data_IF_495689048946
#
_entry.id   IF_495689048946
#
_cell.length_a   1.000
_cell.length_b   1.000
_cell.length_c   1.000
_cell.angle_alpha   90.00
_cell.angle_beta   90.00
_cell.angle_gamma   90.00
#
_symmetry.space_group_name_H-M   'P 1'
#
loop_
_entity.id
_entity.type
_entity.pdbx_description
1 polymer ?
#
# COMPACT_ATOMS: atom_id res chain seq x y z
N UNK A 1 -0.12 9.07 -22.27
CA UNK A 1 1.17 7.68 -22.26
C UNK A 1 1.67 8.03 -21.26
N UNK A 2 2.52 8.55 -21.33
CA UNK A 2 3.52 7.62 -19.29
C UNK A 2 2.68 7.48 -18.22
N UNK A 3 2.02 7.63 -17.74
CA UNK A 3 0.69 6.83 -16.77
C UNK A 3 0.76 5.08 -17.14
N UNK A 4 0.61 5.26 -18.98
CA UNK A 4 0.17 3.80 -19.19
C UNK A 4 1.37 2.93 -19.31
N UNK A 5 2.98 3.54 -19.17
CA UNK A 5 3.81 3.06 -19.60
C UNK A 5 4.46 2.44 -18.02
N UNK A 6 4.03 3.86 -16.99
CA UNK A 6 4.17 2.73 -15.66
C UNK A 6 3.69 2.05 -15.53
N UNK A 7 2.12 1.53 -15.80
CA UNK A 7 1.38 0.83 -15.51
C UNK A 7 1.91 -0.36 -16.07
N UNK A 8 2.33 -0.71 -16.88
CA UNK A 8 2.67 -1.59 -18.36
C UNK A 8 3.63 -2.37 -17.37
N UNK A 9 4.92 -1.31 -16.76
CA UNK A 9 6.51 -1.84 -16.59
C UNK A 9 6.37 -2.44 -15.31
N UNK A 10 5.26 -1.90 -14.00
CA UNK A 10 5.58 -2.35 -13.24
C UNK A 10 4.39 -3.50 -13.03
N UNK A 11 3.45 -4.22 -14.28
CA UNK A 11 2.32 -5.35 -13.97
C UNK A 11 3.70 -6.13 -14.68
N UNK A 12 4.13 -6.15 -15.84
CA UNK A 12 5.00 -7.26 -16.37
C UNK A 12 6.37 -7.05 -15.06
N UNK A 13 6.60 -6.32 -14.42
CA UNK A 13 8.07 -6.62 -13.27
C UNK A 13 7.02 -7.82 -12.15
N UNK A 14 5.64 -6.86 -11.96
CA UNK A 14 4.99 -8.08 -10.97
C UNK A 14 5.09 -9.80 -11.56
N UNK A 15 5.00 -9.53 -12.42
CA UNK A 15 4.09 -11.06 -13.58
C UNK A 15 5.39 -11.92 -12.94
N UNK A 16 6.56 -10.92 -13.58
CA UNK A 16 7.87 -11.86 -13.51
C UNK A 16 8.37 -12.25 -12.00
N UNK A 17 8.43 -11.17 -11.11
CA UNK A 17 8.77 -11.34 -10.03
C UNK A 17 8.04 -12.29 -9.01
N UNK A 18 6.29 -11.75 -8.78
CA UNK A 18 6.02 -12.17 -7.64
C UNK A 18 5.52 -11.03 -6.73
N UNK A 19 5.32 -12.15 -5.76
CA UNK A 19 5.52 -10.71 -4.23
C UNK A 19 6.47 -10.48 -3.76
N UNK A 20 6.87 -9.48 -3.29
CA UNK A 20 8.25 -9.12 -2.48
C UNK A 20 8.50 -10.08 -0.71
N UNK A 21 8.81 -10.96 -0.66
CA UNK A 21 8.90 -12.10 0.99
C UNK A 21 8.54 -11.08 1.43
N UNK A 22 8.81 -9.93 1.86
CA UNK A 22 8.93 -8.43 3.14
C UNK A 22 7.62 -8.46 3.23
N UNK A 23 6.50 -8.06 2.35
CA UNK A 23 5.37 -8.13 2.65
C UNK A 23 4.47 -9.44 2.62
N UNK A 24 5.04 -10.48 2.34
CA UNK A 24 4.39 -12.21 3.08
C UNK A 24 4.63 -12.33 4.41
N UNK A 25 5.78 -12.12 4.95
CA UNK A 25 6.07 -12.15 6.32
C UNK A 25 5.72 -11.34 7.18
N UNK A 26 5.63 -10.20 6.38
CA UNK A 26 4.96 -8.57 7.28
C UNK A 26 3.20 -8.80 7.42
N UNK A 27 2.46 -9.61 6.41
CA UNK A 27 1.18 -9.64 6.17
C UNK A 27 0.71 -10.72 7.40
N UNK A 28 1.53 -12.12 7.10
CA UNK A 28 1.67 -13.24 8.17
C UNK A 28 1.77 -12.98 9.47
N UNK A 29 2.84 -11.99 10.09
CA UNK A 29 2.74 -11.60 11.36
C UNK A 29 1.61 -10.47 12.30
N UNK A 30 0.72 -9.78 11.41
CA UNK A 30 -0.28 -8.97 11.66
C UNK A 30 -1.65 -10.05 11.50
N UNK A 31 -1.86 -11.14 10.97
CA UNK A 31 -2.62 -12.05 10.68
C UNK A 31 -2.56 -13.16 11.80
N UNK A 32 -3.83 -13.66 12.86
CA UNK A 32 -4.45 -14.70 13.19
C UNK A 32 -5.67 -15.24 12.55
N UNK A 33 -5.04 -16.45 12.87
CA UNK A 33 -6.18 -17.69 12.70
C UNK A 33 -7.07 -17.90 13.85
N UNK A 34 -8.35 -17.50 13.29
CA UNK A 34 -9.07 -18.36 14.70
C UNK A 34 -9.51 -19.66 14.37
N UNK A 35 -8.97 -20.91 15.64
CA UNK A 35 -8.95 -21.97 15.02
C UNK A 35 -10.21 -23.20 15.22
N UNK A 36 -11.20 -22.65 15.56
CA UNK A 36 -12.40 -22.93 15.54
C UNK A 36 -13.21 -22.75 14.25
N UNK A 37 -13.14 -21.03 13.80
CA UNK A 37 -13.91 -20.80 12.76
C UNK A 37 -13.43 -21.14 11.48
N UNK A 38 -11.84 -21.07 11.66
CA UNK A 38 -10.97 -21.27 10.59
C UNK A 38 -10.75 -19.66 9.83
N UNK A 39 -11.14 -18.47 10.49
CA UNK A 39 -11.76 -17.12 9.96
C UNK A 39 -9.91 -16.39 10.27
N UNK A 40 -10.00 -15.77 9.44
CA UNK A 40 -8.92 -14.62 9.30
C UNK A 40 -8.72 -13.19 9.83
N UNK A 41 -8.43 -12.79 10.88
CA UNK A 41 -8.37 -11.40 11.80
C UNK A 41 -6.85 -11.04 11.34
N UNK A 42 -6.71 -9.74 11.45
CA UNK A 42 -5.44 -8.72 11.24
C UNK A 42 -5.71 -8.20 12.57
N UNK A 43 -4.40 -7.69 13.23
CA UNK A 43 -4.27 -7.22 14.61
C UNK A 43 -5.07 -5.68 14.46
N UNK A 44 -6.18 -5.39 15.30
CA UNK A 44 -6.68 -4.35 15.58
C UNK A 44 -6.05 -2.70 15.30
N UNK A 45 -6.21 -1.83 15.14
CA UNK A 45 -5.62 -0.36 15.30
C UNK A 45 -4.36 -0.14 14.42
N UNK A 46 -4.51 -1.12 13.44
CA UNK A 46 -3.26 -0.75 12.00
C UNK A 46 -3.89 0.23 10.99
N UNK A 47 -3.38 0.71 10.58
CA UNK A 47 -3.84 1.92 9.15
C UNK A 47 -2.65 1.67 8.19
N UNK A 48 -2.84 1.83 6.62
CA UNK A 48 -2.17 1.76 6.00
C UNK A 48 -2.29 2.65 5.36
N UNK A 49 -1.38 3.21 4.84
CA UNK A 49 -1.17 4.21 3.57
C UNK A 49 -0.25 3.65 2.49
N UNK A 50 -0.62 3.86 1.53
CA UNK A 50 0.48 3.44 0.41
C UNK A 50 0.52 4.83 -1.05
N UNK A 51 1.93 5.08 -1.16
CA UNK A 51 2.19 5.81 -2.49
C UNK A 51 2.28 5.09 -2.96
N UNK A 52 2.39 3.93 -3.36
CA UNK A 52 3.29 3.06 -4.47
C UNK A 52 2.13 2.15 -5.36
N UNK A 53 2.57 2.23 -6.63
CA UNK A 53 1.56 2.06 -7.76
C UNK A 53 1.67 0.27 -7.63
N UNK A 54 2.51 -0.68 -6.98
CA UNK A 54 2.44 -2.03 -7.20
C UNK A 54 1.68 -2.49 -6.45
N UNK A 55 1.16 -3.58 -6.77
CA UNK A 55 0.48 -4.16 -5.90
C UNK A 55 0.86 -5.68 -5.14
N UNK A 56 1.88 -5.15 -3.98
CA UNK A 56 2.48 -6.37 -3.35
C UNK A 56 1.71 -6.67 -2.22
N UNK A 57 1.08 -6.02 -1.88
CA UNK A 57 0.12 -6.38 -0.72
C UNK A 57 -0.93 -7.35 -1.06
N UNK A 58 -1.79 -6.83 -2.50
CA UNK A 58 -2.37 -7.71 -3.36
C UNK A 58 -2.15 -9.31 -3.24
N UNK A 59 -0.88 -9.22 -3.93
CA UNK A 59 -0.19 -10.33 -4.01
C UNK A 59 0.07 -11.09 -3.59
N UNK A 60 0.83 -10.44 -2.15
CA UNK A 60 0.78 -11.24 -0.90
C UNK A 60 -0.15 -12.01 -0.52
N UNK A 61 -1.45 -11.40 -0.21
CA UNK A 61 -3.12 -11.66 0.05
C UNK A 61 -3.11 -12.58 -1.04
N UNK A 62 -3.35 -12.83 -2.08
CA UNK A 62 -3.53 -13.87 -3.21
C UNK A 62 -2.77 -15.00 -2.93
N UNK A 63 -1.44 -15.21 -2.55
CA UNK A 63 -0.32 -16.06 -2.07
C UNK A 63 -0.99 -16.73 -0.52
N UNK A 64 -1.47 -15.76 0.52
CA UNK A 64 -1.75 -16.19 1.81
C UNK A 64 -3.21 -16.62 2.23
N UNK A 65 -3.61 -16.20 1.19
CA UNK A 65 -5.78 -16.28 1.69
C UNK A 65 -5.74 -17.16 0.28
N UNK A 66 -6.26 -15.86 -0.67
CA UNK A 66 -6.90 -16.49 -2.20
C UNK A 66 -6.99 -15.21 -2.97
N UNK A 67 -6.87 -15.69 -4.38
CA UNK A 67 -6.65 -14.31 -5.31
C UNK A 67 -8.69 -13.61 -5.51
N UNK A 68 -9.32 -14.43 -4.70
CA UNK A 68 -11.02 -13.71 -4.46
C UNK A 68 -10.67 -12.66 -3.64
N UNK A 69 -9.53 -12.91 -2.05
CA UNK A 69 -9.72 -12.10 -1.25
C UNK A 69 -8.78 -11.25 -1.84
N UNK A 70 -7.87 -11.01 -2.65
CA UNK A 70 -6.62 -9.93 -2.85
C UNK A 70 -7.54 -8.69 -4.20
N UNK A 71 -8.71 -9.49 -4.58
CA UNK A 71 -9.65 -8.86 -5.79
C UNK A 71 -10.66 -7.87 -5.10
N UNK A 72 -11.35 -8.80 -4.03
CA UNK A 72 -12.18 -7.79 -2.87
C UNK A 72 -11.39 -6.70 -2.23
N UNK A 73 -10.28 -6.77 -2.17
CA UNK A 73 -9.08 -6.38 -0.94
C UNK A 73 -8.98 -4.63 -2.56
N UNK A 74 -8.48 -5.39 -3.83
CA UNK A 74 -8.63 -3.99 -4.94
C UNK A 74 -9.55 -3.72 -5.50
N UNK A 75 -11.18 -4.19 -5.03
CA UNK A 75 -12.18 -3.53 -5.46
C UNK A 75 -12.89 -2.73 -4.22
N UNK A 76 -12.37 -2.68 -3.07
CA UNK A 76 -13.00 -1.88 -2.12
C UNK A 76 -14.59 -2.69 -1.71
N UNK A 77 -14.58 -3.90 -2.01
CA UNK A 77 -15.48 -4.78 -1.75
C UNK A 77 -15.66 -5.38 -0.88
N UNK A 78 -15.06 -5.52 0.74
CA UNK A 78 -15.11 -6.33 1.28
C UNK A 78 -16.01 -7.19 1.92
N UNK A 79 -17.36 -7.39 1.66
CA UNK A 79 -18.22 -8.41 2.31
C UNK A 79 -18.33 -9.73 1.81
N UNK A 80 -17.27 -10.11 1.38
CA UNK A 80 -17.57 -11.87 0.88
C UNK A 80 -16.34 -12.50 1.25
N UNK A 81 -15.35 -11.68 2.02
CA UNK A 81 -13.68 -12.30 2.16
C UNK A 81 -14.38 -12.89 3.62
N UNK A 82 -13.19 -14.62 3.87
CA UNK A 82 -12.76 -15.18 4.75
C UNK A 82 -12.04 -14.07 6.25
N UNK A 83 -11.59 -12.73 5.40
CA UNK A 83 -10.96 -11.77 6.24
C UNK A 83 -12.47 -10.98 7.42
N UNK A 84 -12.39 -11.30 8.07
CA UNK A 84 -13.57 -10.38 9.05
C UNK A 84 -13.02 -8.59 9.03
N UNK A 85 -11.72 -8.27 9.50
CA UNK A 85 -11.54 -7.36 10.26
C UNK A 85 -9.86 -6.99 9.04
N UNK A 86 -10.05 -6.60 7.61
CA UNK A 86 -8.43 -6.12 7.05
C UNK A 86 -8.59 -4.62 7.44
N UNK A 87 -7.40 -4.23 8.02
CA UNK A 87 -6.95 -3.05 8.04
C UNK A 87 -7.19 -1.78 7.39
N UNK A 88 -7.27 -0.86 7.67
CA UNK A 88 -7.81 0.83 6.73
C UNK A 88 -6.78 0.63 5.73
N UNK A 89 -6.92 0.43 4.30
CA UNK A 89 -5.94 0.15 3.37
C UNK A 89 -6.53 1.00 1.97
N UNK A 90 -5.62 1.94 1.93
CA UNK A 90 -5.42 2.79 0.77
C UNK A 90 -4.31 3.71 0.10
N UNK A 91 -4.57 3.71 -1.14
CA UNK A 91 -3.37 3.84 -2.24
C UNK A 91 -3.34 5.54 -2.67
N UNK A 92 -2.65 6.17 -2.29
CA UNK A 92 -2.75 7.65 -2.69
C UNK A 92 -2.58 8.21 -4.15
N UNK A 93 -2.04 7.61 -4.47
CA UNK A 93 -1.65 7.77 -5.71
C UNK A 93 -2.07 6.64 -6.95
N UNK A 94 -3.27 5.79 -6.35
CA UNK A 94 -3.86 4.81 -7.25
C UNK A 94 -3.07 3.21 -7.20
N UNK A 95 -2.83 2.79 -8.70
CA UNK A 95 -2.39 1.64 -8.94
C UNK A 95 -2.00 1.28 -10.17
N UNK A 96 -1.20 0.60 -10.26
CA UNK A 96 -1.11 -0.56 -11.76
C UNK A 96 -1.97 -1.59 -11.27
N UNK A 97 -1.95 -1.95 -13.06
CA UNK A 97 -2.56 -3.27 -13.08
C UNK A 97 -4.39 -3.49 -13.47
N UNK A 98 -4.15 -1.99 -14.30
CA UNK A 98 -5.88 -1.75 -14.76
C UNK A 98 -5.60 -1.68 -16.18
N UNK A 99 -4.82 -2.13 -16.70
CA UNK A 99 -5.06 -2.28 -18.56
C UNK A 99 -5.43 -3.84 -19.02
N UNK A 100 -6.54 -3.43 -20.17
CA UNK A 100 -7.64 -4.56 -20.14
C UNK A 100 -6.42 -4.97 -21.23
N UNK A 101 -6.95 -7.12 -21.04
CA UNK A 101 -6.30 -7.95 -21.79
C UNK A 101 -7.05 -8.60 -23.01
N UNK A 102 -8.01 -8.75 -22.27
CA UNK A 102 -9.44 -9.37 -23.56
C UNK A 102 -10.32 -8.77 -23.72
N UNK A 103 -11.03 -9.00 -24.68
CA UNK A 103 -12.27 -8.72 -24.95
C UNK A 103 -13.45 -9.76 -24.75
N UNK A 104 -14.18 -9.91 -23.90
CA UNK A 104 -15.63 -11.14 -24.32
C UNK A 104 -16.68 -10.60 -23.50
N UNK A 105 -17.16 -11.64 -22.99
CA UNK A 105 -18.67 -11.73 -22.33
C UNK A 105 -18.30 -11.06 -20.68
N UNK A 106 -16.91 -11.57 -20.36
CA UNK A 106 -15.82 -10.82 -18.92
C UNK A 106 -14.67 -10.08 -19.43
N UNK A 107 -14.81 -9.08 -19.49
CA UNK A 107 -13.68 -7.46 -19.75
C UNK A 107 -12.67 -8.24 -18.22
N UNK A 108 -11.40 -8.91 -18.53
CA UNK A 108 -10.60 -9.01 -18.04
C UNK A 108 -8.87 -7.78 -17.91
N UNK A 109 -8.91 -7.66 -16.66
CA UNK A 109 -8.12 -6.34 -16.34
C UNK A 109 -6.79 -7.59 -15.98
N UNK A 110 -5.33 -6.78 -16.18
CA UNK A 110 -4.38 -7.06 -15.95
C UNK A 110 -4.23 -7.88 -13.99
N UNK A 111 -4.72 -7.33 -13.56
CA UNK A 111 -4.74 -7.38 -11.56
C UNK A 111 -5.65 -8.82 -11.97
N UNK A 112 -6.71 -8.86 -12.54
CA UNK A 112 -7.53 -10.26 -12.43
C UNK A 112 -6.49 -11.36 -12.80
N UNK A 113 -5.82 -10.98 -14.06
CA UNK A 113 -4.76 -12.34 -14.31
C UNK A 113 -3.60 -12.36 -12.97
N UNK A 114 -3.02 -11.10 -13.09
CA UNK A 114 -2.08 -11.16 -11.86
C UNK A 114 -2.32 -12.16 -10.91
N UNK A 115 -3.19 -11.76 -10.14
CA UNK A 115 -4.02 -12.21 -8.73
C UNK A 115 -4.32 -13.82 -8.87
N UNK A 116 -5.14 -13.87 -9.94
CA UNK A 116 -5.37 -15.75 -9.94
C UNK A 116 -4.51 -16.41 -10.39
N UNK A 117 -3.39 -15.80 -10.85
CA UNK A 117 -2.48 -17.51 -11.61
C UNK A 117 -1.53 -17.88 -9.98
N UNK A 118 -1.34 -18.67 -10.44
CA UNK A 118 -0.44 -19.83 -9.46
C UNK A 118 0.95 -19.08 -9.56
N UNK A 119 1.47 -19.83 -10.95
CA UNK A 119 3.08 -19.07 -10.84
C UNK A 119 3.38 -17.43 -11.34
N UNK A 120 4.04 -17.40 -11.08
CA UNK A 120 5.17 -16.18 -11.59
C UNK A 120 6.35 -16.67 -12.53
N UNK A 121 6.66 -15.61 -12.85
CA UNK A 121 7.86 -15.78 -14.17
C UNK A 121 7.41 -14.99 -15.13
N UNK A 122 8.84 -15.21 -16.27
CA UNK A 122 8.40 -15.03 -17.48
C UNK A 122 7.59 -15.59 -18.45
N UNK A 123 7.16 -16.74 -18.12
CA UNK A 123 5.92 -17.25 -18.84
C UNK A 123 4.66 -16.61 -18.74
N UNK A 124 4.38 -15.70 -17.37
CA UNK A 124 3.10 -15.06 -17.02
C UNK A 124 3.11 -14.11 -17.28
N UNK A 125 4.47 -12.95 -17.22
CA UNK A 125 4.82 -11.64 -18.00
C UNK A 125 4.46 -11.78 -19.74
N UNK A 126 5.02 -12.93 -20.33
CA UNK A 126 5.18 -12.88 -21.90
C UNK A 126 3.24 -12.94 -22.32
N UNK A 127 3.13 -13.54 -21.39
CA UNK A 127 1.61 -14.09 -21.82
C UNK A 127 0.49 -12.35 -21.60
N UNK A 128 0.87 -11.82 -20.19
CA UNK A 128 0.24 -10.66 -19.87
C UNK A 128 0.53 -9.14 -21.04
N UNK A 129 2.16 -9.33 -21.30
CA UNK A 129 2.68 -8.26 -22.77
C UNK A 129 1.88 -8.58 -24.10
N UNK A 130 1.96 -10.22 -24.23
CA UNK A 130 1.12 -10.30 -25.53
C UNK A 130 -0.33 -10.00 -25.48
N UNK A 131 -1.23 -10.33 -24.45
CA UNK A 131 -2.28 -10.29 -24.58
C UNK A 131 -2.46 -8.23 -24.44
N UNK A 132 -1.80 -7.71 -23.75
CA UNK A 132 -1.85 -5.90 -23.74
C UNK A 132 -1.53 -5.68 -25.23
N UNK A 133 -0.35 -6.39 -26.05
CA UNK A 133 -0.04 -5.54 -27.11
C UNK A 133 -1.38 -5.89 -28.26
N UNK A 134 -2.26 -6.84 -28.04
CA UNK A 134 -2.87 -7.17 -29.18
C UNK A 134 -4.26 -6.34 -28.94
N UNK A 135 -4.20 -5.93 -27.68
CA UNK A 135 -5.52 -5.31 -27.33
C UNK A 135 -5.31 -3.75 -28.21
N UNK A 136 -6.24 -3.27 -28.54
CA UNK A 136 -7.02 -1.89 -29.16
C UNK A 136 -7.12 -0.65 -28.23
N UNK A 137 -7.77 -0.59 -27.12
CA UNK A 137 -8.20 -0.18 -26.03
C UNK A 137 -8.23 -0.65 -25.00
N UNK A 138 -7.19 0.44 -24.14
CA UNK A 138 -7.24 0.61 -22.65
C UNK A 138 -7.91 1.18 -22.07
N UNK A 139 -8.38 1.23 -20.95
CA UNK A 139 -8.86 2.35 -19.80
C UNK A 139 -7.59 3.11 -19.44
N UNK A 140 -8.30 4.30 -19.28
CA UNK A 140 -7.28 5.10 -18.30
C UNK A 140 -6.87 4.36 -17.18
N UNK A 141 -5.37 4.91 -17.17
CA UNK A 141 -4.89 3.68 -16.17
C UNK A 141 -5.08 4.51 -14.43
N UNK A 142 -5.15 3.65 -13.49
CA UNK A 142 -5.30 4.28 -12.43
C UNK A 142 -4.38 4.94 -11.43
N UNK A 143 -3.28 4.68 -12.23
CA UNK A 143 -2.47 5.79 -11.81
C UNK A 143 -2.62 7.15 -11.71
N UNK A 144 -2.43 7.62 -10.44
CA UNK A 144 -2.36 9.40 -10.37
C UNK A 144 -1.07 9.35 -9.34
N UNK A 145 -0.85 11.08 -10.02
CA UNK A 145 0.41 11.72 -8.99
C UNK A 145 -0.28 12.58 -7.67
N UNK A 146 0.01 13.24 -7.25
CA UNK A 146 0.14 13.79 -5.84
C UNK A 146 -0.54 15.14 -6.08
N UNK A 147 -0.57 15.48 -7.39
CA UNK A 147 -1.18 16.69 -7.53
C UNK A 147 -2.72 16.57 -8.71
N UNK A 148 -3.08 15.40 -8.99
CA UNK A 148 -4.35 15.11 -9.77
C UNK A 148 -5.51 15.04 -9.09
N UNK A 149 -5.32 15.21 -7.94
CA UNK A 149 -6.36 15.52 -6.98
C UNK A 149 -7.36 13.99 -5.74
N UNK A 150 -6.76 13.12 -6.61
CA UNK A 150 -7.48 11.86 -5.60
C UNK A 150 -7.46 11.79 -4.61
N UNK A 151 -6.32 12.50 -3.58
CA UNK A 151 -6.32 12.76 -2.10
C UNK A 151 -7.44 13.04 -1.55
N UNK A 152 -8.45 14.71 -2.34
CA UNK A 152 -9.43 15.21 -1.64
C UNK A 152 -10.48 14.63 -1.93
N UNK A 153 -10.40 13.49 -2.94
CA UNK A 153 -12.18 12.56 -2.91
C UNK A 153 -12.27 11.79 -1.44
N UNK A 154 -10.90 11.46 -1.21
CA UNK A 154 -11.00 10.53 0.35
C UNK A 154 -10.31 10.65 1.04
N UNK A 155 -10.08 12.21 1.69
CA UNK A 155 -9.57 12.65 2.70
C UNK A 155 -10.73 12.30 4.09
N UNK A 156 -11.30 12.55 3.92
CA UNK A 156 -12.86 12.12 5.01
C UNK A 156 -11.66 11.10 5.46
N UNK A 157 -12.62 9.71 4.86
CA UNK A 157 -12.16 8.19 5.45
C UNK A 157 -10.24 8.29 6.01
N UNK A 158 -10.05 8.82 5.03
CA UNK A 158 -8.43 9.10 6.05
C UNK A 158 -8.18 9.84 6.99
N UNK A 159 -8.62 10.71 7.08
CA UNK A 159 -8.79 11.75 8.34
C UNK A 159 -9.43 10.88 9.56
N UNK A 160 -11.00 10.29 8.99
CA UNK A 160 -11.11 9.37 10.44
C UNK A 160 -10.33 8.13 10.78
N UNK A 161 -9.52 7.52 9.78
CA UNK A 161 -8.49 6.22 10.22
C UNK A 161 -7.06 6.96 10.84
N UNK A 162 -6.86 8.21 10.21
CA UNK A 162 -5.40 8.63 11.14
C UNK A 162 -5.80 9.08 11.84
N UNK A 163 -7.42 9.75 12.73
CA UNK A 163 -7.39 10.78 13.59
C UNK A 163 -6.92 10.00 15.08
N UNK A 164 -6.58 9.08 15.60
CA UNK A 164 -6.35 8.06 16.58
C UNK A 164 -4.87 7.47 16.78
N UNK A 165 -4.07 7.91 15.46
CA UNK A 165 -3.09 7.28 15.42
C UNK A 165 -1.78 7.86 16.18
N UNK A 166 -1.22 6.91 16.84
CA UNK A 166 -0.12 7.55 18.19
C UNK A 166 1.14 7.23 17.44
N UNK A 167 1.31 5.97 16.44
CA UNK A 167 2.87 5.55 15.78
C UNK A 167 2.49 5.60 14.46
N UNK A 168 3.40 5.73 13.52
CA UNK A 168 3.54 6.15 12.37
C UNK A 168 5.04 5.20 11.88
N UNK A 169 4.85 4.22 11.21
CA UNK A 169 6.13 3.84 10.40
C UNK A 169 6.04 4.14 8.97
N UNK A 170 7.04 4.47 8.48
CA UNK A 170 7.60 5.07 7.38
C UNK A 170 8.35 4.20 6.44
N UNK A 171 7.93 3.45 5.92
CA UNK A 171 8.96 2.84 4.93
C UNK A 171 9.47 3.37 3.44
N UNK A 172 10.17 3.02 3.42
CA UNK A 172 11.16 3.31 2.16
C UNK A 172 10.60 4.58 1.26
N UNK A 173 9.98 5.50 2.23
CA UNK A 173 9.62 6.62 1.16
C UNK A 173 10.59 8.05 1.41
N UNK A 174 10.44 8.46 0.45
CA UNK A 174 11.29 9.59 -0.13
C UNK A 174 11.42 10.82 0.09
N UNK A 175 9.84 11.03 0.55
CA UNK A 175 9.02 12.42 1.05
C UNK A 175 9.45 13.14 -0.44
N UNK A 176 9.19 13.40 -1.44
CA UNK A 176 9.35 14.41 -2.60
C UNK A 176 8.99 15.57 -2.45
N UNK A 177 9.35 16.52 -2.99
CA UNK A 177 8.91 17.66 -2.37
C UNK A 177 7.51 17.93 -3.14
N UNK A 178 6.82 17.70 -4.48
CA UNK A 178 6.13 18.00 -5.06
C UNK A 178 4.86 16.90 -4.18
N UNK A 179 4.94 16.20 -3.49
CA UNK A 179 3.94 15.39 -2.13
C UNK A 179 3.77 16.02 -1.01
N UNK A 180 5.05 17.54 -0.40
CA UNK A 180 4.70 17.69 0.63
C UNK A 180 3.56 18.88 1.39
N UNK A 181 2.62 19.21 0.57
CA UNK A 181 1.42 19.67 0.65
C UNK A 181 0.57 18.46 1.31
N UNK A 182 0.60 16.97 0.67
CA UNK A 182 -0.19 15.77 0.83
C UNK A 182 0.25 15.50 2.25
N UNK A 183 1.58 15.15 2.11
CA UNK A 183 2.71 15.00 3.46
C UNK A 183 2.08 15.48 4.70
N UNK A 184 2.65 17.14 4.41
CA UNK A 184 1.67 17.78 5.61
C UNK A 184 0.12 17.94 6.41
N UNK A 185 -0.53 17.45 5.37
CA UNK A 185 -1.72 17.44 5.65
C UNK A 185 -2.42 16.12 5.96
N UNK A 186 -1.92 14.47 5.74
CA UNK A 186 -1.80 13.29 6.41
C UNK A 186 -1.07 13.64 7.92
N UNK A 187 0.13 14.25 7.81
CA UNK A 187 0.70 14.91 9.73
C UNK A 187 -0.32 14.99 10.15
N UNK A 188 -0.82 16.53 9.58
CA UNK A 188 -1.70 17.13 10.00
C UNK A 188 -3.36 15.90 11.13
N UNK A 189 -3.27 15.27 10.49
CA UNK A 189 -4.57 14.67 10.55
C UNK A 189 -4.37 13.69 11.98
N UNK A 190 -3.32 13.49 12.17
CA UNK A 190 -2.63 12.56 13.39
C UNK A 190 -2.73 13.33 14.45
N UNK A 191 -3.76 13.50 15.30
CA UNK A 191 -3.71 14.37 16.29
C UNK A 191 -2.85 13.80 17.73
N UNK A 192 -3.12 12.45 17.69
CA UNK A 192 -2.48 11.37 18.77
C UNK A 192 -1.12 11.23 18.49
N UNK A 193 -0.12 11.50 17.53
CA UNK A 193 0.91 10.81 17.20
C UNK A 193 1.86 11.31 18.40
N UNK A 194 2.63 10.52 19.14
CA UNK A 194 3.75 10.29 19.84
C UNK A 194 4.93 9.58 19.50
N UNK A 195 4.37 8.67 18.21
CA UNK A 195 6.25 8.25 17.88
C UNK A 195 5.97 8.16 16.24
N UNK A 196 7.44 8.49 15.32
CA UNK A 196 7.48 8.26 14.32
C UNK A 196 8.70 7.65 13.91
N UNK A 197 8.96 5.93 12.93
CA UNK A 197 9.75 5.48 12.83
C UNK A 197 9.97 5.50 11.36
N UNK A 198 11.44 5.94 10.80
CA UNK A 198 11.78 5.92 9.20
C UNK A 198 12.22 4.49 9.15
N UNK A 199 11.57 3.65 8.80
CA UNK A 199 12.48 2.12 8.00
C UNK A 199 13.23 2.90 6.73
N UNK A 200 14.36 3.04 6.63
CA UNK A 200 15.19 3.37 5.08
C UNK A 200 16.88 3.13 5.72
N UNK A 201 17.29 2.31 4.25
CA UNK A 201 18.65 2.56 5.10
C UNK A 201 19.39 3.52 4.50
N UNK A 202 18.57 4.79 4.11
CA UNK A 202 19.08 6.45 4.21
C UNK A 202 18.19 7.05 4.91
N UNK A 203 18.11 6.45 6.30
CA UNK A 203 16.82 7.56 6.97
C UNK A 203 17.26 9.16 7.47
N UNK A 204 18.71 9.09 7.83
CA UNK A 204 18.81 10.14 8.14
C UNK A 204 18.47 11.92 7.82
N UNK A 205 18.46 12.09 6.72
CA UNK A 205 18.00 13.05 6.33
C UNK A 205 16.12 12.97 5.66
N UNK A 206 15.59 11.86 6.01
CA UNK A 206 14.28 12.04 6.15
C UNK A 206 13.71 12.16 7.65
N UNK A 207 14.51 11.73 8.55
CA UNK A 207 14.27 12.29 10.17
C UNK A 207 14.23 13.98 10.12
N UNK A 208 14.94 14.68 9.09
CA UNK A 208 14.82 16.01 9.27
C UNK A 208 13.84 16.11 8.42
N UNK A 209 13.14 16.09 7.65
CA UNK A 209 12.52 16.19 6.64
C UNK A 209 10.62 15.93 7.34
N UNK A 210 10.94 14.43 8.64
CA UNK A 210 9.86 14.49 9.44
C UNK A 210 9.66 15.47 10.14
N UNK A 211 10.74 15.73 10.96
CA UNK A 211 10.55 16.67 11.94
C UNK A 211 10.47 18.40 11.47
N UNK A 212 10.67 18.59 10.68
CA UNK A 212 9.88 20.24 9.52
C UNK A 212 8.41 19.73 9.44
N UNK A 213 8.33 18.82 8.89
CA UNK A 213 6.60 18.88 8.81
C UNK A 213 6.16 18.64 10.36
N UNK A 214 6.51 17.99 11.18
CA UNK A 214 6.12 18.16 12.13
C UNK A 214 6.18 19.28 13.59
N UNK A 215 7.47 20.04 12.89
CA UNK A 215 7.33 21.52 13.37
C UNK A 215 6.37 22.53 13.07
N UNK A 216 5.59 22.47 11.77
CA UNK A 216 4.51 23.48 11.36
C UNK A 216 3.43 22.40 11.76
N UNK A 217 2.97 21.20 11.68
CA UNK A 217 1.97 20.50 11.97
C UNK A 217 1.82 20.46 13.79
N UNK A 218 2.65 19.72 14.48
CA UNK A 218 3.02 19.42 16.03
C UNK A 218 3.89 20.49 16.65
N UNK A 219 4.04 21.54 15.95
CA UNK A 219 5.12 22.37 16.99
C UNK A 219 5.28 22.40 18.18
N UNK A 220 4.49 22.65 19.40
CA UNK A 220 4.34 22.39 20.60
C UNK A 220 4.72 20.92 21.34
N UNK A 221 4.37 20.31 20.68
CA UNK A 221 4.20 18.55 20.81
C UNK A 221 5.68 18.35 20.66
N UNK A 222 6.26 18.47 19.88
CA UNK A 222 7.64 18.55 18.65
C UNK A 222 9.01 18.57 20.06
N UNK A 223 8.93 19.81 20.42
CA UNK A 223 9.82 20.96 21.21
C UNK A 223 9.33 20.19 22.75
N UNK A 224 8.43 19.95 23.18
CA UNK A 224 8.06 19.03 24.35
C UNK A 224 8.69 17.47 24.23
N UNK A 225 9.16 17.62 23.35
CA UNK A 225 9.52 15.89 23.14
C UNK A 225 8.54 14.83 23.43
N UNK A 226 7.55 15.11 23.36
CA UNK A 226 6.27 14.43 23.30
C UNK A 226 6.35 13.56 22.43
N UNK A 227 6.81 13.85 20.88
CA UNK A 227 6.75 12.72 19.90
C UNK A 227 8.20 12.66 19.35
N UNK A 228 8.30 11.72 18.94
CA UNK A 228 9.82 10.93 19.00
C UNK A 228 9.70 10.63 17.61
N UNK A 229 11.17 10.83 17.02
CA UNK A 229 11.38 10.95 15.48
C UNK A 229 12.64 9.85 15.71
N UNK A 230 12.56 8.48 14.74
CA UNK A 230 13.63 7.59 15.08
C UNK A 230 14.00 7.50 13.70
N UNK A 231 15.01 6.56 13.62
CA UNK A 231 15.63 5.82 12.21
C UNK A 231 15.37 4.59 12.33
N UNK A 232 15.32 3.54 11.83
CA UNK A 232 15.54 2.14 11.54
C UNK A 232 16.33 1.75 9.97
N UNK A 233 17.21 1.18 10.18
CA UNK A 233 18.02 0.80 9.25
C UNK A 233 18.46 -0.65 9.13
N UNK A 234 18.77 -1.06 8.37
CA UNK A 234 19.41 -2.73 8.74
C UNK A 234 18.85 -3.86 8.63
N UNK A 235 17.21 -3.50 8.70
CA UNK A 235 16.36 -4.48 8.55
C UNK A 235 16.01 -5.45 7.23
N UNK A 236 16.02 -6.92 7.07
CA UNK A 236 15.85 -7.92 6.21
C UNK A 236 14.22 -7.11 6.11
N UNK A 237 13.25 -7.09 7.17
CA UNK A 237 11.70 -7.45 7.29
C UNK A 237 11.41 -6.15 7.66
N UNK A 238 9.65 -5.59 7.41
CA UNK A 238 9.20 -4.28 7.53
C UNK A 238 9.21 -4.53 8.99
N UNK A 239 9.51 -3.48 9.43
CA UNK A 239 9.09 -3.01 11.53
C UNK A 239 8.14 -3.29 11.65
N UNK A 240 7.96 -3.92 12.38
CA UNK A 240 6.22 -3.75 13.45
C UNK A 240 6.29 -3.34 14.68
N UNK A 241 5.67 -2.43 15.14
CA UNK A 241 5.58 -1.77 16.54
C UNK A 241 5.58 -2.45 17.15
N UNK A 242 6.16 -3.23 18.68
CA UNK A 242 5.80 -4.05 19.72
C UNK A 242 4.45 -3.74 19.78
N UNK A 243 3.63 -2.21 20.10
CA UNK A 243 2.03 -2.80 20.52
C UNK A 243 0.95 -3.01 19.42
N UNK A 244 1.78 -3.77 18.39
CA UNK A 244 0.47 -4.20 17.58
C UNK A 244 0.97 -5.34 17.50
N UNK A 245 2.00 -6.32 17.75
CA UNK A 245 1.86 -7.97 17.97
C UNK A 245 1.35 -8.20 19.36
N UNK A 246 0.42 -9.21 18.88
CA UNK A 246 -0.67 -9.85 20.08
C UNK A 246 0.33 -10.70 21.22
#
# INVERSE_FOLDING_TARGET
>A
MLKRSIDLTISLSEARKGADPRYFAWLSALMNCDSESGRIHFAPGINILSWNYDNQIELALAELISAQVALSILEGTHEASPIVDFPFYHKLNGRAGHLRIERGTEDRIVNQVLLGESEKGDGCAARIGRAIVSEQFHPPSDISFAWAGRFNEQKTAIKEALGSTDTLVVIGYSFPAFNRKIDSEIFKMMRDIREVKIQDPEYQGKVEIVREILSETHGPKLRQGIIQVTGVAGVEQFFIPNSVVP
#
